data_IF_062176209319
#
_entry.id   IF_062176209319
#
_cell.length_a   1.000
_cell.length_b   1.000
_cell.length_c   1.000
_cell.angle_alpha   90.00
_cell.angle_beta   90.00
_cell.angle_gamma   90.00
#
_symmetry.space_group_name_H-M   'P 1'
#
loop_
_entity.id
_entity.type
_entity.pdbx_description
1 polymer ?
#
# COMPACT_ATOMS: atom_id res chain seq x y z
N UNK A 1 33.85 -13.81 6.19
CA UNK A 1 33.65 -13.81 4.53
C UNK A 1 33.05 -12.30 4.67
N UNK A 2 33.98 -11.24 3.86
CA UNK A 2 33.35 -10.01 3.60
C UNK A 2 32.05 -9.86 2.65
N UNK A 3 30.73 -9.68 3.06
CA UNK A 3 29.89 -9.53 2.03
C UNK A 3 29.49 -7.96 2.08
N UNK A 4 28.98 -7.84 0.67
CA UNK A 4 29.21 -6.95 0.05
C UNK A 4 27.56 -6.17 -0.55
N UNK A 5 26.88 -5.46 0.19
CA UNK A 5 25.19 -5.00 -0.12
C UNK A 5 25.24 -3.92 -0.94
N UNK A 6 24.88 -3.60 -2.17
CA UNK A 6 24.62 -2.76 -3.36
C UNK A 6 23.27 -2.71 -3.28
N UNK A 7 22.59 -1.38 -2.78
CA UNK A 7 20.87 -0.98 -2.96
C UNK A 7 21.35 0.58 -3.64
N UNK A 8 20.68 0.25 -4.84
CA UNK A 8 20.19 1.48 -5.59
C UNK A 8 18.58 2.01 -4.73
N UNK A 9 19.02 3.05 -4.13
CA UNK A 9 17.32 3.56 -3.99
C UNK A 9 16.67 4.15 -4.98
N UNK A 10 16.21 3.25 -5.99
CA UNK A 10 15.34 4.32 -7.15
C UNK A 10 13.80 3.68 -6.74
N UNK A 11 13.26 4.54 -5.41
CA UNK A 11 11.63 4.56 -5.29
C UNK A 11 11.24 5.03 -6.58
N UNK A 12 10.78 3.50 -6.70
CA UNK A 12 9.44 3.22 -7.71
C UNK A 12 8.09 3.44 -7.00
N UNK A 13 7.21 3.94 -6.82
CA UNK A 13 5.86 4.27 -6.37
C UNK A 13 4.97 4.21 -7.06
N UNK A 14 4.64 2.54 -7.68
CA UNK A 14 3.84 1.77 -7.58
C UNK A 14 2.99 2.23 -7.12
N UNK A 15 1.57 3.54 -7.58
CA UNK A 15 0.31 3.81 -7.04
C UNK A 15 -0.59 2.61 -7.84
N UNK A 16 -0.53 1.58 -6.81
CA UNK A 16 -2.10 0.71 -7.11
C UNK A 16 -3.02 1.62 -6.68
N UNK A 17 -3.63 1.76 -7.46
CA UNK A 17 -5.40 2.41 -7.11
C UNK A 17 -5.91 1.16 -8.03
N UNK A 18 -6.14 0.27 -6.83
CA UNK A 18 -6.71 -0.95 -7.67
C UNK A 18 -8.29 -0.79 -7.51
N UNK A 19 -8.44 -1.13 -9.26
CA UNK A 19 -9.96 -1.40 -9.28
C UNK A 19 -10.74 -2.78 -8.25
N UNK A 20 -11.91 -2.50 -7.55
CA UNK A 20 -12.33 -3.23 -6.95
C UNK A 20 -12.95 -4.54 -7.56
N UNK A 21 -12.93 -4.72 -9.15
CA UNK A 21 -13.60 -5.73 -9.71
C UNK A 21 -12.84 -6.25 -11.20
N UNK A 22 -11.95 -5.73 -11.42
CA UNK A 22 -11.02 -6.38 -12.51
C UNK A 22 -9.71 -7.13 -12.12
N UNK A 23 -9.52 -8.42 -11.91
CA UNK A 23 -8.58 -9.32 -12.16
C UNK A 23 -7.32 -9.33 -12.80
N UNK A 24 -7.39 -8.30 -13.88
CA UNK A 24 -5.96 -7.90 -15.39
C UNK A 24 -5.24 -6.86 -14.99
N UNK A 25 -4.66 -6.36 -14.05
CA UNK A 25 -3.54 -5.58 -14.26
C UNK A 25 -2.26 -6.32 -14.37
N UNK A 26 -2.05 -7.08 -15.42
CA UNK A 26 -1.14 -7.79 -15.97
C UNK A 26 -0.09 -6.48 -16.63
N UNK A 27 1.48 -5.84 -16.50
CA UNK A 27 2.17 -5.05 -16.56
C UNK A 27 2.52 -5.27 -18.47
N UNK A 28 1.96 -4.53 -18.87
CA UNK A 28 2.57 -4.24 -20.33
C UNK A 28 2.98 -2.82 -20.75
N UNK A 29 3.97 -2.35 -21.55
CA UNK A 29 4.94 -1.42 -21.69
C UNK A 29 4.01 -0.48 -22.20
N UNK A 30 3.02 -0.04 -22.35
CA UNK A 30 1.80 0.77 -22.73
C UNK A 30 1.15 1.07 -21.13
N UNK A 31 0.90 0.63 -20.07
CA UNK A 31 0.02 0.98 -19.15
C UNK A 31 0.00 2.16 -18.44
N UNK A 32 -1.01 3.39 -19.10
CA UNK A 32 -1.39 4.20 -18.60
C UNK A 32 -1.44 4.48 -17.03
N UNK A 33 -1.40 3.53 -15.98
CA UNK A 33 -1.90 3.60 -14.87
C UNK A 33 -0.65 3.65 -13.79
N UNK A 34 0.38 3.97 -14.43
CA UNK A 34 1.67 4.07 -13.36
C UNK A 34 2.62 5.49 -13.49
N UNK A 35 2.07 6.02 -12.54
CA UNK A 35 3.36 7.18 -12.81
C UNK A 35 4.41 6.97 -12.60
N UNK A 36 5.03 8.22 -13.45
CA UNK A 36 6.78 7.67 -13.49
C UNK A 36 7.45 9.09 -13.16
N UNK A 37 8.56 8.48 -12.87
CA UNK A 37 9.53 9.73 -12.65
C UNK A 37 9.37 10.90 -13.72
N UNK A 38 9.50 10.39 -14.96
CA UNK A 38 9.57 11.63 -15.94
C UNK A 38 7.95 12.40 -16.27
N UNK A 39 7.24 11.96 -15.40
CA UNK A 39 6.10 12.26 -15.20
C UNK A 39 5.96 13.82 -14.08
N UNK A 40 6.55 13.71 -13.38
CA UNK A 40 6.95 14.96 -12.33
C UNK A 40 7.15 16.15 -12.96
N UNK A 41 6.83 17.16 -12.64
CA UNK A 41 6.82 18.75 -13.44
C UNK A 41 5.77 18.80 -13.90
N UNK A 42 4.99 18.36 -14.75
CA UNK A 42 3.75 18.48 -15.67
C UNK A 42 2.54 17.75 -14.93
N UNK A 43 1.40 18.30 -14.73
CA UNK A 43 0.08 17.85 -14.40
C UNK A 43 -0.30 16.74 -13.58
N UNK A 44 0.67 16.23 -12.81
CA UNK A 44 0.31 15.07 -11.60
C UNK A 44 -1.01 14.63 -11.59
N UNK A 45 -1.89 16.61 -10.96
CA UNK A 45 -3.13 16.36 -10.44
C UNK A 45 -4.11 15.74 -11.49
N UNK A 46 -4.04 16.11 -12.66
CA UNK A 46 -4.66 15.44 -14.22
C UNK A 46 -4.25 14.24 -14.53
N UNK A 47 -2.93 13.33 -14.15
CA UNK A 47 -2.63 12.52 -14.49
C UNK A 47 -3.29 11.23 -13.17
N UNK A 48 -3.15 11.79 -12.05
CA UNK A 48 -3.74 11.30 -10.59
C UNK A 48 -5.62 11.13 -11.29
N UNK A 49 -6.16 12.21 -11.36
CA UNK A 49 -7.76 12.24 -11.94
C UNK A 49 -8.08 11.47 -13.23
N UNK A 50 -7.01 11.44 -14.02
CA UNK A 50 -7.31 10.89 -15.10
C UNK A 50 -6.98 9.36 -14.93
N UNK A 51 -5.96 8.63 -13.90
CA UNK A 51 -5.76 7.30 -13.68
C UNK A 51 -7.24 7.15 -12.82
N UNK A 52 -7.35 7.92 -11.89
CA UNK A 52 -8.90 7.46 -11.36
C UNK A 52 -10.53 7.18 -12.06
N UNK A 53 -10.34 8.36 -13.27
CA UNK A 53 -11.49 8.01 -14.17
C UNK A 53 -11.01 6.63 -14.74
N UNK A 54 -10.21 6.66 -15.22
CA UNK A 54 -9.46 5.50 -16.35
C UNK A 54 -9.26 4.02 -15.93
N UNK A 55 -9.48 3.96 -14.31
CA UNK A 55 -9.72 3.18 -13.23
C UNK A 55 -10.87 2.06 -13.74
N UNK A 56 -11.89 2.98 -14.08
CA UNK A 56 -13.51 3.32 -14.12
C UNK A 56 -13.63 2.52 -13.30
N UNK A 57 -14.07 3.03 -12.05
CA UNK A 57 -14.56 2.80 -10.41
C UNK A 57 -16.28 2.20 -11.46
N UNK A 58 -16.23 0.89 -10.79
CA UNK A 58 -17.36 0.06 -12.13
C UNK A 58 -18.34 0.08 -10.74
N UNK A 59 -19.26 0.59 -11.32
CA UNK A 59 -20.57 0.86 -10.53
C UNK A 59 -21.00 -0.28 -10.09
N UNK A 60 -20.30 -1.95 -10.19
CA UNK A 60 -21.51 -3.21 -9.47
C UNK A 60 -20.86 -3.74 -8.20
N UNK A 61 -21.90 -2.66 -7.51
CA UNK A 61 -21.26 -2.24 -6.14
C UNK A 61 -21.71 -3.71 -5.47
N UNK A 62 -20.68 -4.30 -3.73
CA UNK A 62 -21.32 -4.89 -3.16
C UNK A 62 -20.07 -6.21 -2.89
N UNK A 63 -19.00 -5.74 -2.93
CA UNK A 63 -17.49 -6.83 -2.46
C UNK A 63 -16.61 -5.83 -3.01
N UNK A 64 -16.43 -4.93 -1.75
CA UNK A 64 -15.02 -4.13 -1.96
C UNK A 64 -13.47 -4.95 -1.12
N UNK A 65 -12.26 -5.28 -2.15
CA UNK A 65 -11.79 -5.81 -2.08
C UNK A 65 -10.21 -5.60 -2.34
N UNK A 66 -10.08 -4.47 -1.26
CA UNK A 66 -8.70 -3.48 -1.49
C UNK A 66 -7.43 -4.26 -1.11
N UNK A 67 -7.66 -5.14 -0.28
CA UNK A 67 -6.46 -6.51 0.30
C UNK A 67 -6.13 -7.58 -0.78
N UNK A 68 -7.62 -8.34 -1.06
CA UNK A 68 -7.31 -9.20 -1.84
C UNK A 68 -6.92 -8.43 -3.07
N UNK A 69 -6.87 -7.24 -3.92
CA UNK A 69 -6.59 -6.65 -4.84
C UNK A 69 -5.07 -6.77 -4.88
N UNK A 70 -4.62 -6.00 -3.87
CA UNK A 70 -3.41 -5.71 -2.91
C UNK A 70 -2.62 -7.12 -3.16
N UNK A 71 -3.51 -8.00 -2.86
CA UNK A 71 -2.07 -9.76 -2.59
C UNK A 71 -2.04 -9.84 -4.01
N UNK A 72 -3.18 -10.14 -4.76
CA UNK A 72 -2.81 -11.09 -6.49
C UNK A 72 -2.22 -9.63 -6.81
N UNK A 73 -2.57 -8.41 -7.20
CA UNK A 73 -0.89 -7.52 -7.76
C UNK A 73 0.24 -8.06 -7.44
N UNK A 74 0.49 -8.16 -5.77
CA UNK A 74 1.87 -8.46 -5.45
C UNK A 74 2.11 -10.00 -5.74
N UNK A 75 1.61 -10.58 -5.60
CA UNK A 75 1.75 -12.10 -6.35
C UNK A 75 1.97 -11.78 -8.05
N UNK A 76 1.07 -11.45 -9.20
CA UNK A 76 1.16 -11.41 -10.06
C UNK A 76 2.13 -10.50 -10.38
N UNK A 77 3.18 -9.62 -9.96
CA UNK A 77 4.19 -8.54 -10.43
C UNK A 77 5.44 -8.97 -9.77
N UNK A 78 5.64 -10.10 -8.83
CA UNK A 78 6.32 -10.43 -7.72
C UNK A 78 7.89 -10.90 -8.76
N UNK A 79 9.10 -10.45 -8.96
CA UNK A 79 10.28 -10.70 -9.70
C UNK A 79 10.76 -12.54 -9.61
N UNK A 80 10.44 -12.78 -11.14
CA UNK A 80 10.33 -14.47 -10.63
C UNK A 80 9.39 -15.11 -10.85
N UNK A 81 7.90 -14.00 -10.72
CA UNK A 81 6.99 -15.36 -10.59
C UNK A 81 5.84 -15.36 -12.06
N UNK A 82 6.13 -16.36 -12.66
CA UNK A 82 5.94 -16.30 -13.81
C UNK A 82 4.22 -16.67 -13.75
N UNK A 83 3.13 -16.29 -12.85
CA UNK A 83 1.75 -16.81 -13.04
C UNK A 83 1.15 -16.25 -14.29
N UNK A 84 1.21 -15.54 -15.00
CA UNK A 84 0.79 -14.98 -16.24
C UNK A 84 1.85 -14.50 -17.35
N UNK A 85 2.98 -14.82 -17.49
CA UNK A 85 3.95 -14.35 -18.56
C UNK A 85 4.13 -13.19 -18.04
N UNK A 86 3.41 -12.26 -17.21
CA UNK A 86 3.93 -10.68 -16.84
C UNK A 86 5.26 -10.67 -16.21
N UNK A 87 5.80 -10.10 -17.15
CA UNK A 87 7.42 -9.82 -16.37
C UNK A 87 7.29 -8.94 -15.49
N UNK A 88 7.57 -9.53 -14.17
CA UNK A 88 7.73 -8.99 -12.73
C UNK A 88 7.67 -7.08 -12.76
N UNK A 89 6.55 -6.36 -12.27
CA UNK A 89 6.48 -5.11 -12.21
C UNK A 89 7.37 -4.57 -11.28
N UNK A 90 7.39 -4.97 -10.00
CA UNK A 90 8.26 -4.86 -9.30
C UNK A 90 9.66 -5.42 -9.41
N UNK A 91 10.97 -4.65 -8.70
CA UNK A 91 12.17 -4.86 -8.88
C UNK A 91 11.96 -5.69 -7.74
N UNK A 92 13.98 -6.01 -7.62
CA UNK A 92 14.43 -6.97 -6.49
C UNK A 92 14.76 -6.03 -5.52
N UNK A 93 14.24 -6.16 -3.72
CA UNK A 93 14.99 -5.14 -3.06
C UNK A 93 13.72 -3.62 -2.85
N UNK A 94 12.74 -3.84 -3.74
CA UNK A 94 12.45 -2.72 -3.88
C UNK A 94 11.28 -2.82 -1.93
N UNK A 95 11.16 -1.05 -1.64
CA UNK A 95 9.65 -0.99 -0.99
C UNK A 95 8.47 -0.90 -2.01
N UNK A 96 7.25 -1.43 -1.12
CA UNK A 96 6.29 -1.03 -1.99
C UNK A 96 5.53 -0.73 -1.16
N UNK A 97 4.18 0.44 -1.20
CA UNK A 97 3.19 0.96 -0.56
C UNK A 97 2.01 0.80 -1.57
N UNK A 98 1.36 0.49 -0.47
CA UNK A 98 -0.51 0.52 -0.95
C UNK A 98 -1.00 1.14 -0.28
N UNK A 99 -1.73 1.93 -1.37
CA UNK A 99 -3.11 3.49 -0.72
C UNK A 99 -4.25 2.80 -1.22
N UNK A 100 -5.09 2.88 -0.29
CA UNK A 100 -6.44 2.21 -0.35
C UNK A 100 -6.91 3.42 0.04
N UNK A 101 -8.46 3.94 -0.71
CA UNK A 101 -9.49 4.40 -0.61
C UNK A 101 -10.93 3.58 -0.74
N UNK A 102 -11.74 3.71 0.45
CA UNK A 102 -12.50 3.42 0.31
C UNK A 102 -13.48 3.41 1.37
N UNK A 103 -14.81 3.74 0.88
CA UNK A 103 -16.24 4.26 1.47
C UNK A 103 -17.00 2.50 2.86
N UNK A 104 -16.35 1.72 2.25
CA UNK A 104 -16.60 0.95 2.83
C UNK A 104 -15.29 0.00 3.95
N UNK A 105 -15.78 -1.31 4.05
CA UNK A 105 -14.68 -2.63 4.72
C UNK A 105 -14.50 -3.73 3.54
N UNK A 106 -13.29 -4.43 3.91
CA UNK A 106 -13.37 -5.47 2.92
C UNK A 106 -14.10 -6.74 2.60
N UNK A 107 -14.72 -6.63 1.85
CA UNK A 107 -15.82 -7.54 1.69
C UNK A 107 -16.95 -6.46 1.65
N UNK A 108 -17.22 -5.46 2.00
CA UNK A 108 -18.64 -4.67 2.21
C UNK A 108 -18.24 -4.26 3.79
N UNK A 109 -18.07 -5.48 4.25
CA UNK A 109 -18.50 -4.80 5.77
C UNK A 109 -17.43 -5.81 6.93
N UNK A 110 -16.32 -6.15 6.24
CA UNK A 110 -15.17 -6.83 7.09
C UNK A 110 -15.39 -8.69 7.10
N UNK A 111 -16.31 -8.79 6.78
CA UNK A 111 -17.20 -10.63 6.53
C UNK A 111 -17.73 -10.11 8.06
N UNK A 112 -18.39 -9.55 8.98
CA UNK A 112 -19.47 -9.53 9.75
C UNK A 112 -20.42 -9.15 9.41
N UNK A 113 -21.46 -10.06 9.69
CA UNK A 113 -22.90 -10.05 8.90
C UNK A 113 -23.64 -9.17 10.32
N UNK A 114 -23.29 -8.66 11.02
CA UNK A 114 -23.57 -8.19 12.58
C UNK A 114 -23.60 -6.29 12.20
N UNK A 115 -22.90 -6.44 10.82
CA UNK A 115 -23.07 -4.72 10.43
C UNK A 115 -23.61 -4.21 9.27
N UNK A 116 -24.72 -4.91 8.86
CA UNK A 116 -25.87 -4.98 7.80
C UNK A 116 -26.65 -3.92 8.32
N UNK A 117 -26.77 -2.85 7.70
CA UNK A 117 -27.71 -1.96 7.40
C UNK A 117 -29.09 -2.08 6.50
N UNK A 118 -29.78 -2.99 6.98
CA UNK A 118 -31.19 -3.38 6.48
C UNK A 118 -31.58 -2.20 6.25
N UNK A 119 -32.31 -1.07 7.01
CA UNK A 119 -32.82 0.44 6.71
C UNK A 119 -32.29 0.91 5.95
N UNK A 120 -30.71 0.10 5.65
CA UNK A 120 -30.21 0.92 3.66
C UNK A 120 -30.27 0.33 3.19
N UNK A 121 -31.26 -0.83 2.79
CA UNK A 121 -31.59 -1.77 1.39
C UNK A 121 -30.60 -2.96 1.48
N UNK A 122 -29.65 -3.71 2.49
CA UNK A 122 -28.59 -4.20 2.98
C UNK A 122 -29.16 -5.61 3.16
N UNK A 123 -28.41 -7.01 2.60
CA UNK A 123 -28.83 -8.13 3.06
C UNK A 123 -27.82 -9.34 2.46
N UNK A 124 -28.46 -10.80 3.65
CA UNK A 124 -27.09 -11.55 3.15
C UNK A 124 -27.37 -12.56 1.91
N UNK A 125 -28.32 -12.08 0.99
CA UNK A 125 -28.91 -12.52 0.65
C UNK A 125 -29.35 -11.43 -1.08
N UNK A 126 -29.03 -12.51 -2.52
CA UNK A 126 -29.81 -11.69 -3.81
C UNK A 126 -30.81 -10.53 -3.28
N UNK A 127 -30.83 -9.56 -3.78
CA UNK A 127 -29.98 -9.07 -4.99
C UNK A 127 -28.74 -8.47 -4.33
N UNK A 128 -28.71 -8.19 -2.96
CA UNK A 128 -27.48 -7.42 -3.01
C UNK A 128 -26.84 -8.14 -1.63
N UNK A 129 -25.36 -8.55 -1.95
CA UNK A 129 -24.71 -9.24 -1.16
C UNK A 129 -23.75 -8.24 -0.36
N UNK A 130 -24.65 -7.78 0.48
CA UNK A 130 -23.58 -7.36 1.26
C UNK A 130 -22.69 -7.74 2.31
N UNK A 131 -23.09 -8.99 2.71
CA UNK A 131 -22.61 -9.96 3.64
C UNK A 131 -21.24 -10.89 2.48
N UNK A 132 -20.04 -11.38 2.87
CA UNK A 132 -19.35 -12.23 2.09
C UNK A 132 -18.38 -12.56 3.44
N UNK A 133 -18.07 -13.75 3.55
CA UNK A 133 -17.02 -14.18 4.45
C UNK A 133 -15.80 -13.93 4.07
N UNK A 134 -14.69 -13.74 4.56
CA UNK A 134 -13.53 -12.93 4.14
C UNK A 134 -13.00 -14.63 3.87
N UNK A 135 -12.30 -14.55 2.60
CA UNK A 135 -11.09 -15.53 2.30
C UNK A 135 -9.75 -15.00 2.82
N UNK A 136 -8.99 -16.29 3.02
CA UNK A 136 -7.79 -16.18 3.24
C UNK A 136 -7.19 -14.74 2.31
N UNK A 137 -7.33 -14.49 1.10
CA UNK A 137 -6.42 -13.43 0.70
C UNK A 137 -7.12 -11.99 0.60
N UNK A 138 -8.26 -11.98 1.52
CA UNK A 138 -8.72 -10.99 2.56
C UNK A 138 -8.00 -10.71 3.64
N UNK A 139 -7.77 -11.50 4.03
CA UNK A 139 -6.85 -11.16 5.79
C UNK A 139 -5.18 -10.44 5.70
N UNK A 140 -5.85 -8.98 6.39
CA UNK A 140 -4.37 -8.39 6.31
C UNK A 140 -3.33 -8.84 7.05
N UNK A 141 -3.34 -9.93 7.78
CA UNK A 141 -2.17 -10.56 8.25
C UNK A 141 -1.12 -11.73 7.13
N UNK A 142 -2.44 -12.56 6.25
CA UNK A 142 -1.87 -13.54 5.15
C UNK A 142 -1.53 -12.33 3.97
N UNK A 143 -2.03 -10.97 3.48
CA UNK A 143 -1.20 -9.66 2.80
C UNK A 143 0.16 -9.89 3.12
N UNK A 144 0.66 -9.43 4.25
CA UNK A 144 1.99 -8.91 5.29
C UNK A 144 2.73 -10.99 4.71
N UNK A 145 2.48 -11.38 5.20
CA UNK A 145 3.08 -13.21 5.49
C UNK A 145 3.25 -13.32 3.97
N UNK A 146 2.41 -13.09 2.96
CA UNK A 146 2.76 -13.52 1.37
C UNK A 146 3.99 -12.29 1.35
N UNK A 147 3.42 -11.08 1.36
CA UNK A 147 4.15 -10.00 0.83
C UNK A 147 5.79 -10.66 0.92
N UNK A 148 5.93 -10.78 2.62
CA UNK A 148 7.16 -11.20 2.62
C UNK A 148 7.92 -12.84 2.21
N UNK A 149 7.06 -13.28 2.13
CA UNK A 149 7.10 -15.19 1.71
C UNK A 149 7.74 -14.58 0.24
N UNK A 150 7.21 -13.66 -0.68
CA UNK A 150 7.84 -13.35 -2.40
C UNK A 150 9.01 -12.54 -2.04
N UNK A 151 8.81 -11.48 -1.13
CA UNK A 151 9.79 -9.94 -1.47
C UNK A 151 10.78 -10.40 -0.54
N UNK A 152 10.60 -11.56 0.15
CA UNK A 152 11.65 -11.55 1.47
C UNK A 152 11.39 -11.33 2.58
N UNK A 153 11.85 -11.44 3.92
CA UNK A 153 12.10 -11.45 5.06
C UNK A 153 12.11 -9.54 5.45
N UNK A 154 12.85 -9.20 4.64
CA UNK A 154 13.33 -7.69 4.68
C UNK A 154 12.27 -6.92 4.34
N UNK A 155 11.21 -7.34 3.58
CA UNK A 155 10.55 -6.89 2.40
C UNK A 155 9.63 -5.14 3.11
N UNK A 156 10.27 -3.88 3.00
CA UNK A 156 9.48 -2.55 3.38
C UNK A 156 8.27 -2.62 2.75
N UNK A 157 7.24 -2.82 3.40
CA UNK A 157 5.89 -2.97 3.03
C UNK A 157 5.27 -2.04 3.76
N UNK A 158 4.27 -0.81 3.36
CA UNK A 158 3.64 -0.30 4.30
C UNK A 158 2.08 -0.16 3.60
N UNK A 159 0.90 -0.31 4.49
CA UNK A 159 -0.54 -0.46 3.80
C UNK A 159 -1.10 0.92 4.52
N UNK A 160 -1.46 1.73 3.73
CA UNK A 160 -2.32 2.76 3.67
C UNK A 160 -4.08 3.07 3.66
N UNK A 161 -4.69 3.79 4.81
CA UNK A 161 -6.19 3.63 4.48
C UNK A 161 -6.46 5.52 4.47
N UNK A 162 -7.19 5.62 3.60
CA UNK A 162 -8.15 6.09 3.69
C UNK A 162 -9.55 5.45 3.27
N UNK A 163 -10.38 5.35 4.45
CA UNK A 163 -11.51 4.26 5.06
C UNK A 163 -12.44 5.57 5.83
N UNK A 164 -13.66 4.91 5.72
CA UNK A 164 -14.82 5.27 7.24
C UNK A 164 -13.84 5.06 8.45
N UNK A 165 -13.46 6.05 9.16
CA UNK A 165 -12.63 5.71 10.23
C UNK A 165 -12.96 5.21 11.59
N UNK A 166 -14.34 6.08 11.52
CA UNK A 166 -15.03 5.88 12.63
C UNK A 166 -16.67 6.22 12.53
N UNK A 167 -17.66 5.47 13.69
CA UNK A 167 -18.86 5.99 13.92
C UNK A 167 -19.49 7.37 13.47
N UNK A 168 -18.80 8.47 13.61
CA UNK A 168 -19.33 9.87 13.02
C UNK A 168 -18.75 9.78 11.85
N UNK A 169 -17.58 9.92 11.11
CA UNK A 169 -17.29 9.40 9.67
C UNK A 169 -18.97 8.89 8.95
N UNK A 170 -18.95 7.40 9.55
CA UNK A 170 -19.89 6.81 9.25
C UNK A 170 -21.36 6.88 8.97
N UNK A 171 -21.64 7.86 9.84
CA UNK A 171 -23.12 8.31 9.85
C UNK A 171 -23.12 9.64 9.04
N UNK A 172 -22.27 10.72 8.75
CA UNK A 172 -22.25 11.25 7.69
C UNK A 172 -21.87 11.06 6.46
N UNK A 173 -21.10 10.17 6.07
CA UNK A 173 -21.26 8.59 4.87
C UNK A 173 -22.91 8.58 4.59
N UNK A 174 -23.82 7.70 5.46
CA UNK A 174 -24.99 7.00 5.58
C UNK A 174 -25.79 8.28 4.99
N UNK A 175 -25.29 9.71 5.69
CA UNK A 175 -26.38 10.55 5.37
C UNK A 175 -26.21 11.56 3.81
N UNK A 176 -25.13 11.28 3.45
CA UNK A 176 -24.53 12.05 2.29
C UNK A 176 -25.64 11.42 0.97
N UNK A 177 -26.27 12.68 0.54
CA UNK A 177 -27.57 12.69 -0.61
C UNK A 177 -26.32 12.82 -2.34
N UNK A 178 -26.30 11.97 -2.87
CA UNK A 178 -25.44 11.84 -4.16
C UNK A 178 -26.70 11.93 -5.00
N UNK A 179 -26.89 12.17 -5.98
CA UNK A 179 -27.62 12.41 -7.18
C UNK A 179 -27.29 11.52 -8.76
N UNK A 180 -27.97 10.34 -8.48
CA UNK A 180 -27.70 9.41 -9.89
C UNK A 180 -27.68 10.12 -11.15
N UNK A 181 -27.28 9.75 -12.04
CA UNK A 181 -27.27 9.52 -13.67
C UNK A 181 -28.77 9.82 -14.04
N UNK A 182 -29.64 9.59 -13.56
CA UNK A 182 -31.12 9.71 -13.63
C UNK A 182 -31.79 10.93 -13.03
N UNK A 183 -30.56 11.29 -12.33
CA UNK A 183 -31.83 12.70 -11.58
C UNK A 183 -32.12 12.39 -10.10
N UNK A 184 -32.03 11.18 -9.64
CA UNK A 184 -32.66 10.91 -8.45
C UNK A 184 -31.60 10.54 -7.32
N UNK A 185 -32.15 11.78 -6.06
CA UNK A 185 -31.32 11.42 -4.59
C UNK A 185 -31.73 10.36 -3.96
N UNK A 186 -30.28 9.88 -3.68
CA UNK A 186 -30.14 8.62 -3.02
C UNK A 186 -29.20 8.77 -2.04
N UNK A 187 -29.30 7.86 -0.89
CA UNK A 187 -28.05 7.45 -0.11
C UNK A 187 -27.86 6.10 0.12
N UNK A 188 -26.64 5.97 0.31
CA UNK A 188 -26.10 5.22 0.32
C UNK A 188 -25.62 4.55 2.16
N UNK A 189 -25.18 3.14 2.04
CA UNK A 189 -24.84 2.87 3.19
C UNK A 189 -23.26 3.01 3.02
N UNK A 190 -22.87 3.22 3.95
CA UNK A 190 -21.33 2.95 4.27
C UNK A 190 -20.69 2.21 5.20
N UNK A 191 -19.55 1.98 5.35
CA UNK A 191 -19.15 0.92 6.74
C UNK A 191 -17.80 1.30 7.01
N UNK A 192 -17.15 1.29 8.44
CA UNK A 192 -15.81 1.44 8.88
C UNK A 192 -15.07 -0.05 8.40
N UNK A 193 -14.05 0.79 7.89
CA UNK A 193 -12.62 -0.29 6.86
C UNK A 193 -12.26 -0.52 8.27
N UNK A 194 -12.51 -1.19 9.12
CA UNK A 194 -12.10 -2.09 10.26
C UNK A 194 -10.86 -2.87 9.47
N UNK A 195 -11.03 -3.82 8.24
CA UNK A 195 -9.77 -4.72 8.01
C UNK A 195 -8.55 -3.79 6.96
N UNK A 196 -9.10 -2.51 6.62
CA UNK A 196 -7.62 -1.53 6.47
C UNK A 196 -7.32 -0.80 6.86
N UNK A 197 -7.96 -0.45 8.44
CA UNK A 197 -7.27 0.00 9.31
C UNK A 197 -6.31 -0.96 9.61
N UNK A 198 -6.77 -2.23 10.64
CA UNK A 198 -5.94 -3.66 10.56
C UNK A 198 -4.93 -3.54 9.64
N UNK A 199 -4.92 -3.83 8.37
CA UNK A 199 -4.12 -4.00 7.23
C UNK A 199 -2.59 -2.44 7.56
N UNK A 200 -2.81 -1.48 7.90
CA UNK A 200 -2.27 -0.40 7.99
C UNK A 200 -1.56 -0.34 8.99
N UNK A 201 -2.16 -0.46 10.46
CA UNK A 201 -1.66 -0.93 11.86
C UNK A 201 -0.41 -2.31 11.49
N UNK A 202 -0.53 -2.88 10.91
CA UNK A 202 -0.03 -4.18 10.53
C UNK A 202 1.55 -4.19 9.68
N UNK A 203 1.19 -2.79 9.27
CA UNK A 203 2.60 -2.73 8.30
C UNK A 203 3.00 -1.50 8.47
N UNK A 204 2.59 -0.85 9.46
CA UNK A 204 3.11 0.57 10.30
C UNK A 204 3.12 1.58 8.74
N UNK A 205 1.86 1.43 8.63
CA UNK A 205 1.45 2.56 7.16
C UNK A 205 0.33 3.70 7.90
N UNK A 206 -0.17 4.49 7.74
CA UNK A 206 -1.66 5.67 8.06
C UNK A 206 -2.89 5.41 7.85
N UNK A 207 -3.27 5.65 8.23
CA UNK A 207 -5.01 5.78 9.07
C UNK A 207 -5.57 7.09 8.48
N UNK A 208 -5.51 7.55 7.74
CA UNK A 208 -6.69 8.65 7.65
C UNK A 208 -8.30 8.55 7.24
N UNK A 209 -9.01 9.43 6.91
CA UNK A 209 -10.74 9.03 7.03
C UNK A 209 -11.08 10.18 5.84
N UNK A 210 -11.92 9.56 4.76
CA UNK A 210 -12.52 9.70 3.54
C UNK A 210 -13.49 10.95 4.32
N UNK A 211 -13.88 11.33 5.38
CA UNK A 211 -14.51 12.63 6.06
C UNK A 211 -13.52 13.49 6.09
N UNK A 212 -12.50 13.82 6.06
CA UNK A 212 -11.54 14.90 6.44
C UNK A 212 -12.12 15.75 4.82
N UNK A 213 -12.22 17.02 5.41
CA UNK A 213 -12.40 18.10 4.54
C UNK A 213 -11.54 18.41 3.16
N UNK A 214 -9.85 17.53 3.28
CA UNK A 214 -9.29 17.96 2.47
C UNK A 214 -7.99 16.51 2.97
N UNK A 215 -7.59 15.56 1.71
CA UNK A 215 -6.54 14.61 1.80
C UNK A 215 -5.19 14.93 2.02
N UNK A 216 -4.83 16.21 1.98
CA UNK A 216 -3.53 16.75 2.21
C UNK A 216 -2.99 16.23 3.01
N UNK A 217 -3.77 16.19 4.74
CA UNK A 217 -2.40 15.76 5.68
C UNK A 217 -2.54 14.14 5.37
N UNK A 218 -3.48 13.57 5.15
CA UNK A 218 -3.37 11.58 4.57
C UNK A 218 -2.49 11.43 3.79
N UNK A 219 -2.03 12.85 2.82
CA UNK A 219 -0.99 12.02 2.10
C UNK A 219 0.63 12.37 2.85
N UNK A 220 0.23 13.53 3.43
CA UNK A 220 1.41 13.97 4.01
C UNK A 220 2.00 13.05 5.21
N UNK A 221 0.73 12.17 5.75
CA UNK A 221 0.69 11.29 6.79
C UNK A 221 1.92 9.78 5.76
N UNK A 222 0.97 9.82 4.80
CA UNK A 222 1.48 8.39 4.16
C UNK A 222 2.97 8.98 3.71
N UNK A 223 3.31 10.19 3.08
CA UNK A 223 4.67 10.62 2.83
C UNK A 223 5.51 10.03 3.56
N UNK A 224 5.29 10.46 5.05
CA UNK A 224 5.64 10.60 5.96
C UNK A 224 6.06 8.79 6.75
N UNK A 225 5.19 7.96 6.67
CA UNK A 225 5.26 6.96 7.01
C UNK A 225 5.93 6.01 5.99
N UNK A 226 6.02 6.59 4.77
CA UNK A 226 6.80 5.72 3.52
C UNK A 226 8.41 6.11 3.69
N UNK A 227 8.41 7.45 3.74
CA UNK A 227 9.97 7.74 3.89
C UNK A 227 10.49 7.25 5.25
N UNK A 228 10.04 7.36 6.28
CA UNK A 228 10.36 6.55 7.37
C UNK A 228 10.47 5.23 7.37
N UNK A 229 10.04 4.38 6.32
CA UNK A 229 9.96 3.14 6.44
C UNK A 229 10.92 2.99 6.05
N UNK A 230 11.36 3.87 4.88
CA UNK A 230 12.45 3.41 4.06
C UNK A 230 14.05 4.52 4.73
N UNK A 231 14.11 4.57 5.95
CA UNK A 231 15.48 4.68 6.98
C UNK A 231 15.80 3.58 7.34
N UNK A 232 15.15 2.09 6.98
CA UNK A 232 15.71 1.66 7.58
C UNK A 232 15.75 0.27 6.75
N UNK A 233 17.08 -0.15 7.40
CA UNK A 233 18.09 -1.47 5.77
C UNK A 233 18.05 -2.28 7.03
N UNK A 234 17.13 -4.05 7.04
CA UNK A 234 17.63 -4.60 7.36
C UNK A 234 19.00 -5.76 6.66
N UNK A 235 20.49 -5.68 7.23
CA UNK A 235 21.29 -6.36 6.95
C UNK A 235 21.43 -7.65 7.31
N UNK A 236 22.18 -8.58 6.25
CA UNK A 236 21.88 -10.36 6.41
C UNK A 236 21.96 -10.83 7.38
N UNK A 237 23.13 -10.35 8.54
CA UNK A 237 23.58 -10.35 10.19
C UNK A 237 23.96 -9.41 10.66
N UNK A 238 24.17 -9.68 12.22
CA UNK A 238 24.53 -8.10 13.06
C UNK A 238 25.64 -8.47 12.50
N UNK A 239 26.69 -6.98 12.49
CA UNK A 239 28.08 -7.24 11.69
C UNK A 239 28.87 -6.80 13.06
N UNK A 240 29.85 -8.26 12.75
CA UNK A 240 30.98 -8.77 14.22
C UNK A 240 32.22 -8.62 13.09
N UNK A 241 33.46 -7.98 13.53
CA UNK A 241 33.28 -7.07 14.76
C UNK A 241 31.66 -5.40 14.35
N UNK A 242 31.68 -5.38 14.91
CA UNK A 242 30.95 -3.93 14.45
C UNK A 242 31.37 -2.88 13.95
N UNK A 243 32.87 -2.84 14.08
CA UNK A 243 33.37 -1.65 13.24
C UNK A 243 33.53 -1.73 11.89
N UNK A 244 33.21 -3.60 11.57
CA UNK A 244 33.45 -4.01 10.19
C UNK A 244 32.24 -3.32 8.95
N UNK A 245 31.14 -2.52 9.74
CA UNK A 245 30.56 -2.08 8.66
C UNK A 245 30.60 -0.56 8.44
N UNK A 246 30.95 -0.79 6.98
CA UNK A 246 30.94 0.28 6.55
C UNK A 246 30.15 1.07 5.26
N UNK A 247 29.39 2.39 5.46
CA UNK A 247 28.24 2.37 4.70
C UNK A 247 28.86 3.40 4.18
N UNK A 248 28.60 3.76 2.85
CA UNK A 248 28.66 4.48 1.79
C UNK A 248 26.93 4.90 0.88
N UNK A 249 26.83 6.36 1.18
CA UNK A 249 25.46 7.14 0.35
C UNK A 249 25.94 8.24 -0.31
N UNK A 250 25.83 7.87 -1.82
CA UNK A 250 26.01 8.55 -2.67
C UNK A 250 27.59 8.84 -2.95
N UNK A 251 28.24 7.74 -2.51
CA UNK A 251 29.64 8.01 -2.83
C UNK A 251 30.17 8.34 -1.59
N UNK A 252 29.76 8.91 -0.73
CA UNK A 252 30.39 9.50 0.51
C UNK A 252 29.79 8.61 1.46
N UNK A 253 31.02 8.37 2.29
CA UNK A 253 31.08 7.56 3.53
C UNK A 253 30.13 8.15 4.32
N UNK A 254 29.27 7.32 5.35
CA UNK A 254 28.64 7.70 6.37
C UNK A 254 28.85 7.51 7.39
N UNK A 255 28.86 8.20 8.34
CA UNK A 255 28.94 8.28 10.24
C UNK A 255 28.36 7.45 10.71
N UNK A 256 28.88 6.32 11.41
CA UNK A 256 28.32 6.02 12.66
C UNK A 256 27.81 7.17 14.09
N UNK A 257 26.76 7.04 14.52
CA UNK A 257 26.08 7.61 15.45
C UNK A 257 25.47 9.42 15.10
N UNK A 258 26.05 9.60 13.97
CA UNK A 258 25.65 10.97 13.39
C UNK A 258 24.72 10.50 12.29
N UNK A 259 25.18 9.93 10.59
CA UNK A 259 24.12 9.54 10.11
C UNK A 259 23.58 8.50 9.71
N UNK A 260 23.97 7.45 10.73
CA UNK A 260 23.05 6.00 11.29
C UNK A 260 23.60 5.58 12.31
N UNK A 261 22.56 4.40 12.96
CA UNK A 261 22.91 3.78 13.75
C UNK A 261 22.79 2.43 13.75
N UNK A 262 23.03 1.29 14.40
CA UNK A 262 22.94 -0.26 14.24
C UNK A 262 22.68 -0.70 15.28
N UNK A 263 21.48 -1.41 15.25
CA UNK A 263 20.72 -2.78 16.97
C UNK A 263 20.79 -3.87 15.91
N UNK A 264 21.79 -5.04 16.12
CA UNK A 264 21.63 -6.01 15.70
C UNK A 264 22.40 -6.09 14.01
N UNK A 265 20.96 -6.91 13.40
CA UNK A 265 20.91 -6.36 12.30
C UNK A 265 20.60 -5.17 11.57
N UNK A 266 19.67 -4.71 11.82
CA UNK A 266 19.14 -3.16 11.85
C UNK A 266 20.25 -2.14 11.76
N UNK A 267 20.39 -1.70 10.51
CA UNK A 267 20.90 -0.21 9.89
C UNK A 267 19.16 0.87 10.34
N UNK A 268 20.00 2.16 10.60
CA UNK A 268 18.84 3.44 10.65
C UNK A 268 19.59 4.49 10.37
N UNK A 269 19.22 5.04 9.12
CA UNK A 269 19.62 6.48 8.75
C UNK A 269 18.96 7.57 9.25
N UNK A 270 19.89 8.69 10.27
CA UNK A 270 19.17 9.52 10.73
C UNK A 270 18.16 10.65 10.09
N UNK A 271 18.31 10.35 8.57
CA UNK A 271 17.91 11.31 7.73
C UNK A 271 17.40 10.47 6.57
N UNK A 272 15.98 10.66 5.29
CA UNK A 272 15.68 9.51 5.12
C UNK A 272 16.50 10.19 3.48
N UNK A 273 17.53 8.34 3.41
CA UNK A 273 17.90 8.71 1.71
C UNK A 273 17.05 9.42 1.11
N UNK A 274 17.61 10.08 -0.01
CA UNK A 274 17.38 11.25 -1.14
C UNK A 274 16.98 9.79 -1.97
N UNK A 275 16.26 9.73 -2.73
CA UNK A 275 15.84 9.51 -4.16
C UNK A 275 16.55 9.31 -5.18
N UNK A 276 17.34 8.08 -5.52
CA UNK A 276 18.51 8.11 -6.60
C UNK A 276 19.57 7.94 -5.81
N UNK A 277 19.95 7.85 -4.58
CA UNK A 277 21.12 7.58 -4.27
C UNK A 277 21.35 6.04 -4.00
N UNK A 278 23.09 6.09 -4.11
CA UNK A 278 23.43 4.50 -4.15
C UNK A 278 23.83 4.61 -2.63
N UNK A 279 23.43 3.33 -2.11
CA UNK A 279 23.88 2.90 -0.55
C UNK A 279 24.63 1.70 -0.62
N UNK A 280 25.94 2.11 -0.69
CA UNK A 280 26.74 1.04 -0.55
C UNK A 280 27.08 0.34 1.19
N UNK A 281 26.91 -0.88 1.21
CA UNK A 281 27.21 -1.52 2.31
C UNK A 281 27.86 -2.63 2.38
N UNK A 282 29.72 -2.64 2.64
CA UNK A 282 30.35 -4.26 3.25
C UNK A 282 30.51 -4.54 4.83
N UNK A 283 30.38 -5.54 4.86
CA UNK A 283 30.23 -5.93 6.65
C UNK A 283 30.87 -7.23 6.68
N UNK A 284 31.52 -7.78 7.72
CA UNK A 284 31.69 -9.44 8.24
C UNK A 284 30.33 -10.00 9.37
N UNK A 285 30.05 -10.51 8.81
CA UNK A 285 28.94 -11.64 9.84
C UNK A 285 30.28 -12.37 10.68
N UNK A 286 29.15 -13.04 11.80
CA UNK A 286 29.89 -13.62 12.63
C UNK A 286 30.50 -15.50 12.08
#
# INVERSE_FOLDING_TARGET
MARTKTLLSKFVYTFAAVDFTSEDLACNAGSKFVLRPSDAGGNLNNIFNSTITAIGVNETAGDERGIKAAYNHMINGAPGNNVANSGGCYRSGAAISVIVLSDEDERSIGGDANRIKTAKGESVGAPSYTYRALEDEDMPANLLSMSKGLFGQSLRFSFNSIVVDNQQCETIQDNTVWTTSSGQNVTSASHIGSKYIEASNLTGGGVGSICNANFQDNLNLFTTKITNSLKNITLECAPAPTSSLLVKVGGATAVRGTDYTVSGAALSFSQAVVQGTRIEMSYMCP
#
